data_IF_513290004667
#
_entry.id   IF_513290004667
#
_cell.length_a   1.000
_cell.length_b   1.000
_cell.length_c   1.000
_cell.angle_alpha   90.00
_cell.angle_beta   90.00
_cell.angle_gamma   90.00
#
_symmetry.space_group_name_H-M   'P 1'
#
loop_
_entity.id
_entity.type
_entity.pdbx_description
1 polymer ?
#
# COMPACT_ATOMS: atom_id res chain seq x y z
N UNK A 1 -22.17 -14.81 0.79
CA UNK A 1 -20.93 -15.54 1.00
C UNK A 1 -20.31 -15.14 -0.56
N UNK A 2 -19.18 -13.88 -0.11
CA UNK A 2 -18.17 -13.40 -0.88
C UNK A 2 -17.63 -14.75 -2.15
N UNK A 3 -18.08 -13.85 -3.97
CA UNK A 3 -17.75 -15.29 -4.59
C UNK A 3 -16.75 -15.07 -5.11
N UNK A 4 -15.58 -16.17 -5.76
CA UNK A 4 -14.72 -16.00 -6.44
C UNK A 4 -15.05 -16.17 -7.98
N UNK A 5 -14.10 -17.11 -8.26
CA UNK A 5 -14.02 -17.31 -10.03
C UNK A 5 -14.79 -18.62 -10.05
N UNK A 6 -15.57 -18.29 -11.18
CA UNK A 6 -16.06 -19.33 -12.12
C UNK A 6 -15.62 -19.83 -13.61
N UNK A 7 -14.97 -20.73 -13.81
CA UNK A 7 -14.67 -20.79 -15.09
C UNK A 7 -15.83 -22.07 -16.07
N UNK A 8 -16.69 -21.74 -16.64
CA UNK A 8 -17.06 -23.05 -18.04
C UNK A 8 -16.33 -22.87 -19.23
N UNK A 9 -16.00 -24.02 -19.75
CA UNK A 9 -15.35 -23.56 -21.08
C UNK A 9 -16.88 -24.07 -22.29
N UNK A 10 -17.87 -24.78 -21.46
CA UNK A 10 -18.71 -24.95 -22.69
C UNK A 10 -18.57 -26.18 -23.26
N UNK A 11 -17.24 -27.32 -22.71
CA UNK A 11 -17.23 -28.43 -23.18
C UNK A 11 -18.12 -30.00 -22.87
N UNK A 12 -19.12 -29.58 -21.76
CA UNK A 12 -19.20 -30.35 -21.09
C UNK A 12 -18.91 -31.34 -19.53
N UNK A 13 -17.30 -30.63 -19.58
CA UNK A 13 -16.60 -31.14 -18.25
C UNK A 13 -17.29 -30.57 -17.00
N UNK A 14 -17.01 -30.92 -15.87
CA UNK A 14 -17.15 -30.35 -14.59
C UNK A 14 -16.97 -28.79 -14.67
N UNK A 15 -17.12 -27.76 -14.10
CA UNK A 15 -17.31 -26.44 -14.06
C UNK A 15 -16.14 -26.45 -12.69
N UNK A 16 -14.98 -25.38 -13.39
CA UNK A 16 -13.99 -24.97 -12.17
C UNK A 16 -14.57 -23.76 -11.14
N UNK A 17 -15.04 -23.58 -9.84
CA UNK A 17 -15.15 -22.92 -9.26
C UNK A 17 -13.98 -22.56 -8.04
N UNK A 18 -13.97 -21.34 -7.80
CA UNK A 18 -13.46 -20.74 -6.61
C UNK A 18 -14.14 -20.34 -5.56
N UNK A 19 -14.82 -20.46 -4.88
CA UNK A 19 -15.80 -20.33 -3.65
C UNK A 19 -15.30 -19.19 -2.46
N UNK A 20 -13.98 -19.13 -2.33
CA UNK A 20 -13.26 -18.75 -1.33
C UNK A 20 -13.30 -17.27 -1.18
N UNK A 21 -14.27 -16.19 -1.86
CA UNK A 21 -14.21 -14.82 -1.85
C UNK A 21 -12.35 -14.54 -2.75
N UNK A 22 -12.67 -13.93 -3.63
CA UNK A 22 -11.75 -13.32 -4.76
C UNK A 22 -11.15 -12.11 -4.41
N UNK A 23 -9.97 -11.32 -3.38
CA UNK A 23 -9.84 -10.18 -3.42
C UNK A 23 -8.69 -9.96 -4.77
N UNK A 24 -9.26 -8.71 -5.60
CA UNK A 24 -8.63 -8.55 -6.52
C UNK A 24 -7.41 -6.91 -6.38
N UNK A 25 -6.32 -7.32 -6.84
CA UNK A 25 -5.27 -6.45 -6.23
C UNK A 25 -5.63 -5.05 -7.35
N UNK A 26 -5.65 -3.59 -6.91
CA UNK A 26 -5.77 -2.64 -7.25
C UNK A 26 -4.48 -1.35 -7.56
N UNK A 27 -4.16 -0.81 -8.72
CA UNK A 27 -3.07 0.04 -8.11
C UNK A 27 -3.73 1.96 -7.91
N UNK A 28 -3.03 1.98 -7.02
CA UNK A 28 -3.76 3.46 -6.01
C UNK A 28 -2.96 4.58 -7.07
N UNK A 29 -1.40 4.72 -6.52
CA UNK A 29 -0.62 5.79 -6.96
C UNK A 29 0.77 5.19 -7.11
N UNK A 30 1.76 5.75 -7.17
CA UNK A 30 2.93 6.13 -7.14
C UNK A 30 3.38 7.37 -6.24
N UNK A 31 4.39 7.43 -5.25
CA UNK A 31 4.74 8.62 -4.73
C UNK A 31 6.32 8.30 -4.77
N UNK A 32 7.03 10.15 -5.04
CA UNK A 32 8.70 9.77 -4.82
C UNK A 32 8.69 10.83 -4.33
N UNK A 33 9.85 11.65 -4.05
CA UNK A 33 10.51 12.63 -3.02
C UNK A 33 10.36 13.15 -1.98
N UNK A 34 10.54 14.06 -1.40
CA UNK A 34 10.86 14.59 -0.27
C UNK A 34 9.09 14.82 0.57
N UNK A 35 9.18 14.39 1.86
CA UNK A 35 7.60 14.71 2.86
C UNK A 35 7.21 15.89 2.86
N UNK A 36 5.82 15.99 3.19
CA UNK A 36 5.49 16.90 3.91
C UNK A 36 5.70 17.25 5.09
N UNK A 37 6.16 16.38 5.94
CA UNK A 37 5.90 16.25 7.22
C UNK A 37 7.24 15.57 7.95
N UNK A 38 7.72 15.99 9.01
CA UNK A 38 8.40 15.28 10.01
C UNK A 38 8.29 13.92 10.59
N UNK A 39 9.08 13.19 9.60
CA UNK A 39 8.84 11.78 11.00
C UNK A 39 7.47 10.71 10.12
N UNK A 40 6.93 11.42 9.19
CA UNK A 40 6.01 10.56 8.45
C UNK A 40 6.10 11.02 6.65
N UNK A 41 5.39 10.50 6.01
CA UNK A 41 5.32 10.64 4.41
C UNK A 41 3.87 10.17 4.20
N UNK A 42 2.81 11.14 4.13
CA UNK A 42 1.49 11.04 3.82
C UNK A 42 1.76 10.95 1.85
N UNK A 43 1.12 9.64 1.65
CA UNK A 43 0.78 9.45 0.25
C UNK A 43 -1.25 9.51 -0.07
N UNK A 44 -1.12 10.61 -0.95
CA UNK A 44 -2.84 10.66 -1.15
C UNK A 44 -2.96 10.06 -2.21
N UNK A 45 -3.70 9.40 -2.05
CA UNK A 45 -4.21 8.49 -3.38
C UNK A 45 -6.06 7.72 -2.92
N UNK A 46 -6.65 8.07 -3.51
CA UNK A 46 -8.14 7.48 -3.72
C UNK A 46 -7.85 6.05 -2.99
N UNK A 47 -8.82 5.64 -2.17
CA UNK A 47 -8.58 4.08 -1.44
C UNK A 47 -10.37 3.65 -2.07
N UNK A 48 -10.31 2.37 -1.87
CA UNK A 48 -11.49 1.57 -1.84
C UNK A 48 -12.17 1.75 -0.48
N UNK A 49 -13.44 1.78 0.46
CA UNK A 49 -13.96 1.46 1.16
C UNK A 49 -14.02 0.81 1.75
N UNK A 50 -13.09 -0.27 2.78
CA UNK A 50 -12.87 -1.30 3.49
C UNK A 50 -11.50 -2.31 2.88
N UNK A 51 -10.91 -1.66 1.68
CA UNK A 51 -9.80 -2.38 1.26
C UNK A 51 -8.60 -2.70 2.00
N UNK A 52 -7.86 -3.11 1.93
CA UNK A 52 -6.68 -3.50 2.97
C UNK A 52 -5.43 -2.86 1.71
N UNK A 53 -4.80 -2.07 2.80
CA UNK A 53 -3.74 -0.93 1.55
C UNK A 53 -2.34 -2.20 1.62
N UNK A 54 -1.43 -2.06 0.41
CA UNK A 54 0.08 -2.45 0.17
C UNK A 54 0.76 -1.05 -0.37
N UNK A 55 2.00 -0.93 0.84
CA UNK A 55 2.71 0.36 0.00
C UNK A 55 3.73 -0.54 -0.35
N UNK A 56 4.44 -0.91 -1.09
CA UNK A 56 5.21 -1.72 -1.57
C UNK A 56 6.66 0.22 -2.18
N UNK A 57 7.71 0.21 -1.43
CA UNK A 57 9.03 1.24 -1.67
C UNK A 57 10.05 0.13 -2.69
N UNK A 58 9.98 1.69 -3.16
CA UNK A 58 11.59 1.27 -3.96
C UNK A 58 12.60 2.00 -3.71
N UNK A 59 12.48 3.40 -2.59
CA UNK A 59 13.72 3.22 -1.49
C UNK A 59 13.23 3.28 -0.78
N UNK A 60 13.16 2.75 0.91
CA UNK A 60 12.67 2.54 1.84
C UNK A 60 13.49 3.43 2.98
N UNK A 61 14.61 3.28 1.95
CA UNK A 61 15.76 3.95 3.31
C UNK A 61 16.12 5.69 2.81
N UNK A 62 15.84 6.13 3.73
CA UNK A 62 16.89 7.76 3.14
C UNK A 62 17.82 7.91 4.39
N UNK A 63 19.19 8.08 4.28
CA UNK A 63 20.74 8.88 4.66
C UNK A 63 20.85 10.61 4.45
N UNK A 64 20.81 11.00 5.89
CA UNK A 64 20.53 12.70 5.83
C UNK A 64 22.34 12.49 5.99
N UNK A 65 22.75 13.32 4.92
CA UNK A 65 24.57 13.68 5.68
C UNK A 65 24.75 14.68 5.02
N UNK A 66 24.84 16.04 5.80
CA UNK A 66 25.32 17.27 5.58
C UNK A 66 26.22 17.78 6.94
N UNK A 67 25.68 17.96 8.37
CA UNK A 67 26.41 18.26 9.35
C UNK A 67 26.87 17.04 10.16
N UNK A 68 25.85 16.20 10.25
CA UNK A 68 25.95 14.69 11.18
C UNK A 68 25.17 13.84 10.31
N UNK A 69 25.52 12.48 10.58
CA UNK A 69 24.86 11.27 9.70
C UNK A 69 23.51 10.92 10.66
N UNK A 70 22.26 10.67 9.82
CA UNK A 70 21.29 9.60 10.37
C UNK A 70 20.75 9.09 9.19
N UNK A 71 20.18 7.62 9.58
CA UNK A 71 19.24 6.67 8.56
C UNK A 71 17.93 6.64 8.80
N UNK A 72 17.15 7.06 8.03
CA UNK A 72 15.76 6.78 7.97
C UNK A 72 15.23 6.08 7.05
N UNK A 73 14.07 4.83 8.21
CA UNK A 73 13.86 3.36 7.54
C UNK A 73 12.00 3.65 7.49
N UNK A 74 11.38 3.37 6.26
CA UNK A 74 9.97 3.54 7.16
C UNK A 74 9.99 1.90 7.48
N UNK A 75 8.82 2.41 8.60
CA UNK A 75 8.00 1.70 9.39
C UNK A 75 6.59 1.09 9.51
N UNK A 76 5.84 1.80 10.28
CA UNK A 76 4.12 1.21 10.00
C UNK A 76 3.61 1.83 8.84
N UNK A 77 2.76 1.34 7.79
CA UNK A 77 1.69 1.99 7.01
C UNK A 77 0.06 2.18 8.12
N UNK A 78 -0.34 3.53 8.01
CA UNK A 78 -1.56 3.58 8.64
C UNK A 78 -2.30 3.93 7.36
N UNK A 79 -3.34 3.50 7.30
CA UNK A 79 -4.46 4.50 6.74
C UNK A 79 -5.19 5.55 6.95
N UNK A 80 -5.10 6.57 5.91
CA UNK A 80 -5.56 7.69 6.48
C UNK A 80 -7.19 8.32 5.72
N UNK A 81 -7.94 7.10 6.63
CA UNK A 81 -9.75 6.95 5.76
C UNK A 81 -9.27 6.59 4.38
N UNK A 82 -10.49 7.07 3.74
CA UNK A 82 -10.23 6.79 1.90
C UNK A 82 -9.10 7.48 1.15
N UNK A 83 -8.67 8.06 1.99
CA UNK A 83 -7.61 9.61 1.33
C UNK A 83 -6.28 9.36 1.14
N UNK A 84 -5.69 7.90 1.43
CA UNK A 84 -4.75 7.40 1.39
C UNK A 84 -4.35 6.89 2.50
N UNK A 85 -2.82 6.91 2.66
CA UNK A 85 -2.15 6.51 3.47
C UNK A 85 -0.88 7.40 4.47
N UNK A 86 -0.38 6.94 5.55
CA UNK A 86 0.40 7.91 6.19
C UNK A 86 1.78 6.78 6.34
N UNK A 87 2.69 7.12 5.76
CA UNK A 87 3.85 6.07 6.23
C UNK A 87 4.94 6.75 7.30
N UNK A 88 5.22 5.53 8.43
CA UNK A 88 6.18 6.24 9.79
C UNK A 88 7.19 6.34 8.98
N UNK A 89 7.92 7.31 10.08
CA UNK A 89 9.52 6.70 9.86
C UNK A 89 9.81 6.89 11.22
N UNK A 90 11.03 5.79 11.07
CA UNK A 90 12.04 6.26 12.72
C UNK A 90 13.53 6.09 12.19
N UNK A 91 14.40 6.71 12.81
CA UNK A 91 15.83 7.11 12.67
C UNK A 91 16.71 6.45 13.53
N UNK A 92 17.87 5.92 12.75
CA UNK A 92 18.68 5.10 13.79
C UNK A 92 19.33 5.96 14.99
N UNK A 93 19.93 7.47 14.46
CA UNK A 93 20.79 8.33 15.63
C UNK A 93 19.64 9.24 16.31
N UNK A 94 18.22 8.89 16.34
CA UNK A 94 16.84 9.11 17.41
C UNK A 94 16.70 10.82 16.68
N UNK A 95 16.98 11.38 15.83
CA UNK A 95 16.83 12.99 14.82
C UNK A 95 15.71 12.76 14.69
N UNK A 96 14.64 13.75 14.44
CA UNK A 96 13.68 14.20 13.59
C UNK A 96 13.99 14.66 12.59
N UNK A 97 13.74 13.96 10.97
CA UNK A 97 13.85 14.42 9.65
C UNK A 97 12.95 14.81 8.97
N UNK A 98 13.03 15.11 7.82
CA UNK A 98 11.80 15.17 6.56
C UNK A 98 11.99 13.50 5.53
N UNK A 99 11.62 12.60 5.44
CA UNK A 99 12.04 11.74 4.59
C UNK A 99 12.20 12.19 2.81
N UNK A 100 13.09 11.48 2.38
CA UNK A 100 12.74 11.29 0.83
C UNK A 100 12.39 9.96 0.40
N UNK A 101 11.50 9.58 0.17
CA UNK A 101 11.26 8.12 -0.69
C UNK A 101 10.58 8.29 -1.50
N UNK A 102 10.41 7.01 -2.26
CA UNK A 102 9.72 6.53 -3.32
C UNK A 102 9.21 4.99 -3.16
N UNK A 103 8.01 4.58 -4.04
CA UNK A 103 7.17 3.86 -4.32
C UNK A 103 5.82 3.39 -4.70
N UNK A 104 4.92 2.84 -4.24
CA UNK A 104 3.74 2.60 -4.87
C UNK A 104 2.80 1.77 -3.84
N UNK A 105 1.76 2.49 -4.22
CA UNK A 105 0.25 2.10 -3.35
C UNK A 105 -0.59 1.43 -4.05
N UNK A 106 -0.88 0.00 -3.45
CA UNK A 106 -1.97 -0.78 -3.96
C UNK A 106 -2.85 -1.14 -2.40
N UNK A 107 -3.63 -1.59 -3.14
CA UNK A 107 -5.10 -1.90 -2.41
C UNK A 107 -5.44 -3.66 -2.60
N UNK A 108 -5.79 -4.27 -1.73
CA UNK A 108 -6.93 -5.67 -1.92
C UNK A 108 -8.20 -5.53 -1.75
N UNK A 109 -9.26 -5.42 -2.72
CA UNK A 109 -10.70 -5.27 -2.78
C UNK A 109 -11.13 -5.96 -1.97
N UNK A 110 -12.00 -5.32 -0.99
CA UNK A 110 -13.13 -6.14 -0.71
C UNK A 110 -13.30 -7.67 -1.69
N UNK A 111 -13.66 -8.82 -0.83
CA UNK A 111 -14.35 -9.87 -1.74
C UNK A 111 -15.42 -9.35 -1.76
N UNK A 112 -16.25 -9.55 -2.98
CA UNK A 112 -17.11 -8.83 -3.67
C UNK A 112 -18.51 -10.17 -3.78
N UNK A 113 -19.82 -9.74 -3.32
CA UNK A 113 -20.52 -10.53 -3.42
C UNK A 113 -21.54 -9.77 -5.02
N UNK A 114 -21.13 -10.72 -6.11
CA UNK A 114 -22.75 -10.17 -7.07
C UNK A 114 -23.93 -10.89 -6.63
N UNK A 115 -24.91 -10.21 -6.53
CA UNK A 115 -26.30 -10.37 -6.34
C UNK A 115 -26.90 -10.80 -7.44
#
# INVERSE_FOLDING_TARGET
MSEGIFINYNDGRPVMAITAGLRAPSFCTTFSGWSSQSMQYPVNTPLAPGSQVIVVPTNPIYIYSFAEFDVAIMTGVTRNGDAGVIIGAETIGGKALTPDWSGYVMELLPAATYN
#
